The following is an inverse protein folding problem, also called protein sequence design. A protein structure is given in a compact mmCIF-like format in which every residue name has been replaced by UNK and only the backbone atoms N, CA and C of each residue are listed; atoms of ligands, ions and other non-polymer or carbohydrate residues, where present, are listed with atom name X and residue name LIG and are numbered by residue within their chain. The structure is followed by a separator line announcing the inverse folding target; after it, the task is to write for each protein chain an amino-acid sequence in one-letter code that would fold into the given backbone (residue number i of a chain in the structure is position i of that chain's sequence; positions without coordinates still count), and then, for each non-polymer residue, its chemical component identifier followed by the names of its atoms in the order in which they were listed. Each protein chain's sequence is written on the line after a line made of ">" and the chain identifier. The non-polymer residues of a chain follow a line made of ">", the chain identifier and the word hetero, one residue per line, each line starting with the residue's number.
data_IF_879144550317
#
_entry.id   IF_879144550317
#
_cell.length_a   1.000
_cell.length_b   1.000
_cell.length_c   1.000
_cell.angle_alpha   90.00
_cell.angle_beta   90.00
_cell.angle_gamma   90.00
#
_symmetry.space_group_name_H-M   'P 1'
#
loop_
_entity.id
_entity.type
_entity.pdbx_description
1 polymer ?
#
# COMPACT_ATOMS: atom_id res chain seq x y z
N UNK A 1 -49.92 -25.05 -20.41
CA UNK A 1 -49.70 -26.65 -20.28
C UNK A 1 -48.75 -27.26 -19.28
N UNK A 2 -49.48 -27.97 -18.36
CA UNK A 2 -48.60 -28.49 -17.38
C UNK A 2 -47.46 -29.84 -18.05
N UNK A 3 -46.30 -30.12 -16.73
CA UNK A 3 -46.34 -31.32 -16.42
C UNK A 3 -44.63 -31.36 -16.12
N UNK A 4 -43.37 -31.47 -15.27
CA UNK A 4 -44.28 -32.57 -14.12
C UNK A 4 -42.85 -32.37 -13.31
N UNK A 5 -42.86 -32.70 -12.00
CA UNK A 5 -42.11 -32.98 -11.11
C UNK A 5 -41.60 -34.14 -10.58
N UNK A 6 -40.55 -34.25 -10.56
CA UNK A 6 -40.17 -35.93 -9.26
C UNK A 6 -38.69 -35.70 -8.74
N UNK A 7 -39.02 -35.22 -7.22
CA UNK A 7 -37.81 -35.35 -5.71
C UNK A 7 -38.48 -36.35 -5.35
N UNK A 8 -37.27 -37.42 -4.71
CA UNK A 8 -37.37 -38.58 -4.08
C UNK A 8 -36.19 -37.98 -2.60
N UNK A 9 -37.41 -38.21 -1.66
CA UNK A 9 -37.52 -38.12 -0.39
C UNK A 9 -37.05 -39.60 0.31
N UNK A 10 -36.17 -39.88 1.06
CA UNK A 10 -36.22 -41.26 1.79
C UNK A 10 -36.35 -40.67 3.56
N UNK A 11 -37.29 -40.82 4.29
CA UNK A 11 -37.43 -40.46 5.85
C UNK A 11 -37.20 -42.39 6.62
N UNK A 12 -36.44 -42.14 7.12
CA UNK A 12 -36.49 -43.24 8.47
C UNK A 12 -36.37 -42.79 9.58
N UNK A 13 -37.94 -42.69 10.87
CA UNK A 13 -37.66 -42.73 11.69
C UNK A 13 -37.67 -43.63 12.58
N UNK A 14 -37.21 -44.02 14.00
CA UNK A 14 -37.47 -44.66 14.87
C UNK A 14 -37.04 -43.60 16.62
N UNK A 15 -38.31 -43.42 17.40
CA UNK A 15 -38.32 -42.70 18.66
C UNK A 15 -37.75 -44.01 19.80
N UNK A 16 -37.10 -43.61 20.83
CA UNK A 16 -38.35 -43.56 21.98
C UNK A 16 -37.58 -42.91 23.39
N UNK A 17 -38.29 -41.99 24.12
CA UNK A 17 -37.96 -41.83 25.64
C UNK A 17 -37.65 -42.41 26.46
N UNK A 18 -37.07 -41.53 27.84
CA UNK A 18 -37.26 -41.93 29.13
C UNK A 18 -36.21 -41.16 29.46
N UNK A 19 -35.50 -40.10 29.91
CA UNK A 19 -36.67 -40.08 31.90
C UNK A 19 -35.87 -39.93 32.98
N UNK A 20 -35.46 -39.13 33.78
CA UNK A 20 -34.91 -39.05 34.90
C UNK A 20 -33.69 -38.94 35.11
N UNK A 21 -32.93 -38.21 36.49
CA UNK A 21 -33.15 -37.36 36.61
C UNK A 21 -32.70 -37.03 38.60
N UNK A 22 -31.93 -36.64 39.08
CA UNK A 22 -31.15 -36.44 40.20
C UNK A 22 -30.46 -37.00 41.26
N UNK A 23 -30.02 -36.84 42.07
CA UNK A 23 -29.00 -36.17 43.22
C UNK A 23 -28.66 -37.63 44.32
N UNK A 24 -27.29 -37.15 44.52
CA UNK A 24 -26.43 -36.51 45.56
C UNK A 24 -26.33 -37.69 46.64
N UNK A 25 -25.22 -38.49 47.17
CA UNK A 25 -24.81 -38.39 48.63
C UNK A 25 -23.51 -39.59 48.74
N UNK A 26 -22.60 -38.15 48.88
CA UNK A 26 -21.08 -39.17 49.73
C UNK A 26 -21.42 -39.16 51.06
N UNK A 27 -20.39 -39.80 52.32
CA UNK A 27 -19.50 -40.41 52.41
C UNK A 27 -19.10 -41.94 52.90
N UNK A 28 -18.27 -42.62 53.08
CA UNK A 28 -16.76 -42.93 53.88
C UNK A 28 -16.14 -43.80 53.80
N UNK A 29 -14.79 -43.64 54.30
CA UNK A 29 -13.35 -43.55 53.91
C UNK A 29 -13.22 -45.29 54.85
N UNK A 30 -12.28 -45.79 54.36
CA UNK A 30 -11.32 -46.41 55.39
C UNK A 30 -10.17 -47.35 53.89
N UNK A 31 -8.99 -46.86 54.65
CA UNK A 31 -7.32 -47.20 54.04
C UNK A 31 -7.38 -48.49 53.92
N UNK A 32 -6.51 -48.78 52.62
CA UNK A 32 -5.01 -48.86 52.91
C UNK A 32 -4.35 -49.87 51.61
N UNK A 33 -3.52 -48.99 50.71
CA UNK A 33 -2.61 -49.60 49.97
C UNK A 33 -2.41 -50.73 49.25
N UNK A 34 -1.85 -50.87 48.14
CA UNK A 34 -0.77 -49.63 47.14
C UNK A 34 -0.39 -50.78 45.94
N UNK A 35 -1.06 -50.15 44.91
CA UNK A 35 0.03 -50.99 43.71
C UNK A 35 0.20 -49.69 42.82
N UNK A 36 1.01 -48.73 42.48
CA UNK A 36 1.93 -48.27 41.61
C UNK A 36 2.47 -48.55 40.43
N UNK A 37 1.12 -47.67 39.58
CA UNK A 37 0.73 -47.99 37.76
C UNK A 37 1.42 -46.24 37.57
N UNK A 38 2.97 -46.36 36.90
CA UNK A 38 2.65 -45.04 36.44
C UNK A 38 2.61 -44.31 35.42
N UNK A 39 2.09 -43.14 35.73
CA UNK A 39 1.29 -42.43 34.98
C UNK A 39 2.39 -41.21 34.62
N UNK A 40 2.91 -41.30 33.40
CA UNK A 40 3.99 -40.20 32.86
C UNK A 40 2.92 -38.88 32.67
N UNK A 41 3.56 -38.37 33.80
CA UNK A 41 2.65 -36.65 33.03
C UNK A 41 3.54 -35.99 31.97
N UNK A 42 2.54 -35.63 30.74
CA UNK A 42 3.07 -35.02 29.48
C UNK A 42 3.05 -33.75 30.33
N UNK A 43 4.01 -32.85 30.75
CA UNK A 43 4.30 -31.57 31.23
C UNK A 43 3.82 -30.94 29.74
N UNK A 44 2.59 -30.58 29.33
CA UNK A 44 2.45 -29.17 28.23
C UNK A 44 3.47 -28.48 27.95
N UNK A 45 4.70 -28.37 27.47
CA UNK A 45 5.24 -27.08 27.00
C UNK A 45 4.68 -26.55 26.13
N UNK A 46 3.59 -25.19 26.84
CA UNK A 46 3.64 -24.28 25.99
C UNK A 46 4.38 -24.02 24.62
N UNK A 47 5.16 -24.06 23.85
CA UNK A 47 5.59 -23.39 22.75
C UNK A 47 4.84 -22.14 22.64
N UNK A 48 6.26 -21.24 23.41
CA UNK A 48 5.94 -19.80 22.77
C UNK A 48 6.65 -20.11 21.19
N UNK A 49 5.10 -19.76 20.66
CA UNK A 49 5.93 -18.92 19.01
C UNK A 49 7.41 -18.50 19.25
N UNK A 50 8.34 -19.16 18.60
CA UNK A 50 9.70 -18.41 18.50
C UNK A 50 9.49 -17.52 17.51
N UNK A 51 9.21 -15.91 17.67
CA UNK A 51 9.46 -14.85 17.08
C UNK A 51 10.34 -15.51 15.95
N UNK A 52 10.44 -15.09 14.88
CA UNK A 52 11.31 -16.03 13.79
C UNK A 52 11.78 -14.76 13.47
N UNK A 53 13.38 -14.46 14.28
CA UNK A 53 14.56 -13.62 14.26
C UNK A 53 14.94 -13.73 12.95
N UNK A 54 14.74 -12.31 12.70
CA UNK A 54 15.09 -12.32 11.15
C UNK A 54 16.49 -12.87 10.82
N UNK A 55 16.74 -14.21 9.64
CA UNK A 55 18.09 -14.79 9.41
C UNK A 55 19.29 -13.14 9.06
N UNK A 56 20.01 -13.33 10.19
CA UNK A 56 21.78 -12.95 10.44
C UNK A 56 22.08 -12.49 8.94
N UNK A 57 21.75 -10.93 8.12
CA UNK A 57 22.10 -10.80 6.88
C UNK A 57 23.41 -10.59 6.79
N UNK A 58 24.01 -11.15 6.08
CA UNK A 58 25.81 -10.17 5.47
C UNK A 58 26.02 -9.25 5.37
N UNK A 59 26.28 -8.09 6.22
CA UNK A 59 26.22 -6.57 5.69
C UNK A 59 27.55 -5.93 5.30
N UNK A 60 28.30 -6.99 4.88
CA UNK A 60 29.55 -6.73 3.81
C UNK A 60 28.62 -7.05 2.47
N UNK A 61 28.15 -8.40 2.47
CA UNK A 61 27.36 -8.41 0.63
C UNK A 61 25.79 -7.56 0.71
N UNK A 62 25.25 -7.21 1.51
CA UNK A 62 24.31 -6.52 0.99
C UNK A 62 24.18 -4.99 1.00
N UNK A 63 25.31 -4.56 2.31
CA UNK A 63 25.01 -3.33 2.91
C UNK A 63 24.12 -2.37 3.03
N UNK A 64 23.19 -3.07 3.58
CA UNK A 64 21.64 -1.92 3.73
C UNK A 64 22.19 -0.49 4.26
N UNK A 65 21.41 0.65 3.87
CA UNK A 65 21.01 1.34 4.06
C UNK A 65 20.23 2.65 4.06
N UNK A 66 19.21 2.15 5.20
CA UNK A 66 17.66 2.44 5.23
C UNK A 66 17.78 4.49 5.39
N UNK A 67 18.63 4.84 5.62
CA UNK A 67 18.69 6.51 5.64
C UNK A 67 18.97 7.22 4.09
N UNK A 68 18.65 6.01 3.31
CA UNK A 68 18.35 6.83 1.63
C UNK A 68 17.04 7.03 1.31
N UNK A 69 17.30 7.45 0.07
CA UNK A 69 16.26 8.09 -0.75
C UNK A 69 15.36 6.96 -1.11
N UNK A 70 13.88 7.03 -1.78
CA UNK A 70 12.92 6.70 -2.06
C UNK A 70 12.49 7.02 -3.06
N UNK A 71 12.27 6.98 -4.52
CA UNK A 71 11.81 6.74 -5.52
C UNK A 71 10.55 7.00 -5.53
N UNK A 72 9.28 7.85 -5.48
CA UNK A 72 7.94 8.23 -5.45
C UNK A 72 7.46 8.73 -6.98
N UNK A 73 7.29 7.67 -8.15
CA UNK A 73 7.09 7.58 -9.00
C UNK A 73 5.80 7.82 -9.31
N UNK A 74 5.71 9.10 -10.26
CA UNK A 74 4.61 9.68 -11.06
C UNK A 74 4.46 9.46 -12.32
N UNK A 75 2.95 8.98 -12.69
CA UNK A 75 2.40 8.66 -13.98
C UNK A 75 0.75 9.70 -13.62
N UNK A 76 0.29 9.88 -14.98
CA UNK A 76 -1.15 10.41 -15.14
C UNK A 76 -1.57 9.67 -16.29
N UNK A 77 -1.24 9.54 -17.62
CA UNK A 77 -2.13 8.75 -18.51
C UNK A 77 -1.08 7.09 -18.86
N UNK A 78 -1.54 6.65 -18.88
CA UNK A 78 -1.34 5.11 -20.17
C UNK A 78 -1.69 5.04 -21.21
N UNK A 79 -1.46 5.75 -21.67
CA UNK A 79 -1.65 6.27 -23.85
C UNK A 79 -0.57 6.31 -24.40
N UNK A 80 -1.27 6.37 -25.73
CA UNK A 80 -0.56 6.47 -26.85
C UNK A 80 -0.87 7.76 -27.61
N UNK A 81 0.04 8.09 -28.27
CA UNK A 81 1.65 8.71 -28.52
C UNK A 81 2.24 8.74 -26.73
N UNK A 82 3.65 9.01 -26.41
CA UNK A 82 4.37 9.31 -25.79
C UNK A 82 4.29 10.80 -25.86
N UNK A 83 3.62 11.19 -24.44
CA UNK A 83 3.69 13.01 -24.24
C UNK A 83 4.53 13.07 -22.76
N UNK A 84 4.46 14.37 -22.51
CA UNK A 84 4.99 15.33 -20.95
C UNK A 84 4.13 14.56 -19.91
N UNK A 85 2.85 13.95 -20.00
CA UNK A 85 1.99 13.45 -18.78
C UNK A 85 1.62 12.68 -19.37
N UNK A 86 2.12 11.60 -20.63
CA UNK A 86 1.27 9.95 -20.80
C UNK A 86 2.85 9.95 -21.25
N UNK A 87 2.52 8.72 -20.49
CA UNK A 87 3.67 7.10 -20.97
C UNK A 87 2.95 5.78 -22.18
N UNK A 88 3.07 5.16 -22.96
CA UNK A 88 2.36 4.40 -23.68
C UNK A 88 2.50 2.84 -22.47
N UNK A 89 1.68 2.19 -23.24
CA UNK A 89 1.49 0.98 -22.57
C UNK A 89 2.87 -0.41 -22.37
N UNK A 90 3.66 0.12 -24.10
CA UNK A 90 4.76 -0.48 -23.87
C UNK A 90 5.80 -0.06 -23.01
N UNK A 91 5.94 0.90 -22.90
CA UNK A 91 7.06 2.07 -22.21
C UNK A 91 6.57 1.61 -21.10
N UNK A 92 5.60 1.39 -20.41
CA UNK A 92 5.08 1.50 -19.06
C UNK A 92 5.16 -0.01 -18.52
N UNK A 93 5.32 -1.13 -19.36
CA UNK A 93 5.85 -2.63 -19.12
C UNK A 93 7.34 -2.40 -18.97
N UNK A 94 8.17 -1.74 -20.19
CA UNK A 94 9.23 -1.16 -19.58
C UNK A 94 9.76 -1.12 -18.51
N UNK A 95 9.35 0.23 -18.02
CA UNK A 95 9.67 1.11 -16.61
C UNK A 95 9.52 -0.23 -15.52
N UNK A 96 8.66 -0.98 -15.43
CA UNK A 96 8.40 -2.14 -14.52
C UNK A 96 9.64 -3.16 -14.36
N UNK A 97 9.70 -3.45 -15.91
CA UNK A 97 10.81 -4.18 -15.97
C UNK A 97 12.43 -3.94 -14.92
N UNK A 98 12.56 -2.86 -16.17
CA UNK A 98 13.75 -1.78 -15.47
C UNK A 98 13.76 -1.64 -14.28
N UNK A 99 13.01 -1.24 -13.60
CA UNK A 99 12.83 -1.71 -11.67
C UNK A 99 12.70 -2.34 -11.18
N UNK A 100 12.51 -3.63 -11.63
CA UNK A 100 12.20 -4.79 -11.31
C UNK A 100 13.82 -5.45 -11.67
N UNK A 101 14.50 -5.57 -12.73
CA UNK A 101 15.87 -6.04 -12.54
C UNK A 101 17.19 -5.26 -11.88
N UNK A 102 16.40 -3.81 -11.52
CA UNK A 102 17.98 -3.39 -11.08
C UNK A 102 17.52 -3.34 -9.20
N UNK A 103 16.92 -4.27 -9.05
CA UNK A 103 16.06 -4.51 -7.63
C UNK A 103 15.55 -3.74 -6.93
N UNK A 104 14.06 -2.83 -7.51
CA UNK A 104 13.44 -2.28 -7.11
C UNK A 104 12.24 -3.17 -6.44
N UNK A 105 11.32 -2.95 -5.35
CA UNK A 105 10.52 -3.57 -5.09
C UNK A 105 9.16 -2.22 -5.12
N UNK A 106 7.99 -2.57 -5.25
CA UNK A 106 6.83 -1.50 -5.01
C UNK A 106 6.47 -2.28 -3.47
N UNK A 107 6.32 -0.73 -3.00
CA UNK A 107 5.66 -0.85 -1.31
C UNK A 107 4.68 0.26 -1.81
N UNK A 108 3.36 0.32 -0.86
CA UNK A 108 2.13 1.17 -0.37
C UNK A 108 2.31 2.60 -0.14
N UNK A 109 1.97 3.73 -0.64
CA UNK A 109 2.37 4.96 -0.06
C UNK A 109 2.20 5.16 1.09
N UNK A 110 1.43 4.42 1.86
CA UNK A 110 0.84 4.22 3.27
C UNK A 110 2.32 3.81 3.97
N UNK A 111 2.72 2.26 3.42
CA UNK A 111 3.77 1.82 4.69
C UNK A 111 4.94 2.70 4.29
N UNK A 112 5.28 3.32 3.04
CA UNK A 112 6.79 4.19 2.95
C UNK A 112 6.08 5.44 4.24
N UNK A 113 5.33 6.11 3.95
CA UNK A 113 4.68 7.57 5.31
C UNK A 113 5.11 6.30 6.64
N UNK A 114 4.54 5.80 7.15
CA UNK A 114 4.57 5.09 8.15
C UNK A 114 5.98 4.52 8.71
N UNK A 115 6.62 3.81 7.46
CA UNK A 115 8.02 3.01 7.90
C UNK A 115 7.86 1.83 8.07
N UNK A 116 6.64 1.29 7.88
CA UNK A 116 6.14 -0.01 7.75
C UNK A 116 7.09 -0.62 6.55
N UNK A 117 7.74 -0.67 6.29
CA UNK A 117 9.03 -1.26 4.80
C UNK A 117 9.12 -3.12 5.04
N UNK A 118 8.35 -3.58 4.30
CA UNK A 118 8.66 -5.31 4.34
C UNK A 118 9.34 -5.46 3.23
N UNK A 119 10.23 -4.40 2.19
CA UNK A 119 11.01 -5.16 1.32
C UNK A 119 12.18 -5.89 1.14
N UNK A 120 12.23 -6.81 0.81
CA UNK A 120 13.86 -8.03 1.31
C UNK A 120 15.07 -7.51 1.09
N UNK A 121 16.08 -8.06 1.99
CA UNK A 121 17.00 -7.27 2.21
C UNK A 121 18.08 -7.31 1.04
N UNK A 122 18.70 -6.22 0.38
CA UNK A 122 19.21 -5.52 -0.41
C UNK A 122 18.40 -5.40 -1.36
N UNK A 123 16.83 -4.79 -1.71
CA UNK A 123 16.48 -4.48 -2.31
C UNK A 123 16.01 -2.96 -2.20
N UNK A 124 15.29 -2.36 -3.22
CA UNK A 124 15.50 -0.74 -2.56
C UNK A 124 13.76 -0.59 -2.85
N UNK A 125 12.86 0.55 -1.60
CA UNK A 125 11.62 0.16 -2.06
C UNK A 125 11.40 1.17 -3.28
N UNK A 126 9.97 1.23 -3.75
CA UNK A 126 9.86 2.17 -4.57
C UNK A 126 8.10 2.21 -4.60
N UNK A 127 7.39 3.52 -4.86
CA UNK A 127 6.39 3.50 -4.31
C UNK A 127 5.67 4.53 -6.07
N UNK A 128 4.51 3.14 -6.05
CA UNK A 128 3.50 4.15 -7.80
C UNK A 128 2.67 4.74 -7.20
N UNK A 129 2.08 6.12 -7.67
CA UNK A 129 1.19 7.04 -8.37
C UNK A 129 0.89 7.42 -9.14
N UNK A 130 -0.70 7.57 -9.97
CA UNK A 130 -1.06 7.93 -10.58
C UNK A 130 -2.72 8.90 -10.68
N UNK A 131 -1.94 10.12 -11.19
CA UNK A 131 -3.10 11.41 -10.68
C UNK A 131 -4.12 11.20 -11.87
N UNK A 132 -4.99 11.66 -11.23
CA UNK A 132 -6.48 12.11 -12.13
C UNK A 132 -7.26 11.32 -11.92
N UNK A 133 -7.30 10.05 -11.54
CA UNK A 133 -8.41 8.89 -11.96
C UNK A 133 -8.54 8.48 -13.76
N UNK A 134 -7.88 9.27 -14.77
CA UNK A 134 -8.19 8.34 -15.85
C UNK A 134 -8.67 7.24 -16.21
N UNK A 135 -9.35 7.01 -17.76
CA UNK A 135 -9.91 5.94 -17.76
C UNK A 135 -8.94 4.64 -18.28
N UNK A 136 -7.64 5.43 -18.65
CA UNK A 136 -6.32 4.44 -19.44
C UNK A 136 -5.83 3.64 -18.18
N UNK A 137 -6.13 4.57 -16.54
CA UNK A 137 -5.39 4.11 -15.58
C UNK A 137 -6.61 2.75 -15.52
N UNK A 138 -7.41 2.69 -15.45
CA UNK A 138 -8.38 1.03 -15.05
C UNK A 138 -9.11 1.62 -15.74
N UNK A 139 -9.39 0.39 -17.10
CA UNK A 139 -10.48 0.95 -18.15
C UNK A 139 -10.77 -1.07 -18.37
N UNK A 140 -12.17 -1.34 -18.75
CA UNK A 140 -13.17 -2.19 -18.80
C UNK A 140 -13.17 -2.36 -20.09
N UNK A 141 -13.05 -3.65 -20.87
CA UNK A 141 -13.08 -3.53 -22.24
C UNK A 141 -14.20 -4.59 -22.37
N UNK A 142 -14.73 -5.38 -23.60
CA UNK A 142 -15.43 -6.74 -23.99
C UNK A 142 -14.21 -7.03 -24.66
N UNK A 143 -14.01 -8.72 -24.28
CA UNK A 143 -13.33 -9.70 -25.38
C UNK A 143 -13.96 -10.27 -26.36
N UNK A 144 -13.42 -11.13 -27.35
CA UNK A 144 -13.76 -11.37 -28.40
C UNK A 144 -15.21 -12.39 -28.20
N UNK A 145 -15.40 -12.57 -27.00
CA UNK A 145 -16.88 -13.06 -26.65
C UNK A 145 -17.42 -12.74 -26.45
N UNK A 146 -17.23 -11.30 -25.76
CA UNK A 146 -18.42 -10.16 -25.28
C UNK A 146 -17.87 -10.40 -23.61
N UNK A 147 -17.42 -10.99 -22.84
CA UNK A 147 -17.31 -11.11 -21.64
C UNK A 147 -16.27 -9.77 -21.01
N UNK A 148 -17.04 -8.69 -20.31
CA UNK A 148 -16.21 -7.99 -19.71
C UNK A 148 -14.48 -8.10 -19.12
N UNK A 149 -13.79 -7.82 -19.51
CA UNK A 149 -12.03 -7.68 -18.88
C UNK A 149 -11.73 -6.14 -19.13
N UNK A 150 -10.67 -6.79 -17.28
CA UNK A 150 -9.65 -5.39 -17.56
C UNK A 150 -9.08 -5.61 -18.78
N UNK A 151 -9.09 -4.00 -19.63
CA UNK A 151 -8.02 -3.43 -19.96
C UNK A 151 -6.15 -4.05 -20.28
N UNK A 152 -5.92 -5.26 -20.69
CA UNK A 152 -4.60 -5.04 -20.85
C UNK A 152 -3.53 -4.09 -20.59
N UNK A 153 -3.33 -3.23 -21.84
CA UNK A 153 -2.88 -1.93 -21.87
C UNK A 153 -3.50 -0.54 -20.87
N UNK A 154 -4.22 -0.66 -19.90
CA UNK A 154 -4.54 0.28 -18.96
C UNK A 154 -3.24 0.18 -17.55
N UNK A 155 -3.57 0.79 -16.81
CA UNK A 155 -2.16 0.89 -15.84
C UNK A 155 -2.37 -0.35 -14.71
N UNK A 156 -3.67 -0.37 -14.39
CA UNK A 156 -4.45 -1.88 -13.66
C UNK A 156 -3.53 -2.96 -14.50
N UNK A 157 -4.31 -2.97 -15.58
CA UNK A 157 -4.09 -4.68 -16.43
C UNK A 157 -2.41 -4.71 -16.92
N UNK A 158 -1.46 -4.16 -16.56
CA UNK A 158 -0.29 -3.61 -16.71
C UNK A 158 0.29 -4.17 -15.45
N UNK A 159 0.31 -3.78 -14.39
CA UNK A 159 0.49 -4.03 -13.19
C UNK A 159 0.12 -5.27 -12.56
N UNK A 160 -1.17 -5.99 -12.82
CA UNK A 160 -2.03 -7.04 -12.62
C UNK A 160 -0.85 -8.60 -13.19
N UNK A 161 -0.69 -8.27 -14.78
CA UNK A 161 0.06 -8.96 -15.37
C UNK A 161 1.35 -9.19 -15.35
N UNK A 162 1.98 -8.08 -14.61
CA UNK A 162 3.43 -7.96 -14.43
C UNK A 162 3.78 -9.04 -12.60
N UNK A 163 3.05 -8.50 -11.72
CA UNK A 163 2.86 -9.14 -10.66
C UNK A 163 2.66 -10.92 -10.70
N UNK A 164 1.45 -11.05 -11.85
CA UNK A 164 1.03 -12.37 -11.56
C UNK A 164 2.42 -12.94 -12.47
N UNK A 165 3.21 -12.53 -13.11
CA UNK A 165 4.31 -13.26 -13.78
C UNK A 165 5.97 -13.41 -12.72
N UNK A 166 5.82 -12.08 -11.78
CA UNK A 166 6.60 -11.40 -10.99
C UNK A 166 5.92 -11.39 -9.54
N UNK A 167 5.73 -12.74 -8.88
CA UNK A 167 4.91 -12.36 -7.15
C UNK A 167 5.42 -11.93 -6.63
N UNK A 168 7.07 -11.78 -6.70
CA UNK A 168 8.21 -11.08 -5.79
C UNK A 168 7.82 -9.51 -6.25
N UNK A 169 7.49 -9.03 -7.05
CA UNK A 169 6.94 -7.77 -7.03
C UNK A 169 5.88 -7.60 -6.86
N UNK A 170 5.22 -6.68 -5.99
CA UNK A 170 4.16 -6.79 -4.86
C UNK A 170 2.69 -5.74 -5.74
N UNK A 171 1.98 -6.01 -5.64
CA UNK A 171 0.88 -5.32 -6.45
C UNK A 171 0.23 -3.80 -5.49
N UNK A 172 1.30 -2.97 -5.96
CA UNK A 172 1.33 -2.09 -5.03
C UNK A 172 1.34 -0.14 -5.85
N UNK A 173 0.14 0.51 -5.40
CA UNK A 173 0.07 1.94 -6.21
C UNK A 173 -1.23 2.17 -5.90
N UNK A 174 -0.79 3.60 -6.04
CA UNK A 174 -1.91 4.71 -5.40
C UNK A 174 -2.61 5.42 -6.23
N UNK A 175 -3.81 5.13 -6.59
CA UNK A 175 -4.32 6.12 -7.57
C UNK A 175 -5.56 7.48 -7.08
N UNK A 176 -4.80 8.42 -7.79
CA UNK A 176 -5.03 9.63 -6.47
C UNK A 176 -6.24 9.96 -7.96
N UNK A 177 -7.83 10.43 -7.33
CA UNK A 177 -8.81 10.55 -8.03
C UNK A 177 -9.51 11.79 -7.98
N UNK A 178 -10.19 11.99 -9.17
CA UNK A 178 -11.01 13.08 -9.08
C UNK A 178 -12.43 13.00 -8.79
N UNK A 179 -13.50 13.98 -8.08
CA UNK A 179 -15.00 13.55 -8.67
C UNK A 179 -15.69 13.40 -9.89
N UNK A 180 -16.55 13.17 -10.04
CA UNK A 180 -17.66 12.62 -11.02
C UNK A 180 -17.17 11.14 -10.85
N UNK A 181 -17.24 10.54 -12.14
CA UNK A 181 -17.07 9.38 -13.02
C UNK A 181 -15.18 8.98 -12.54
N UNK A 182 -15.16 8.23 -11.88
CA UNK A 182 -13.52 8.01 -11.78
C UNK A 182 -13.23 7.54 -12.55
N UNK A 183 -12.02 6.97 -13.72
CA UNK A 183 -11.83 5.90 -14.28
C UNK A 183 -12.78 6.11 -15.77
N UNK A 184 -13.81 6.99 -16.07
CA UNK A 184 -14.47 7.51 -17.36
C UNK A 184 -15.47 6.44 -17.69
N UNK A 185 -15.66 5.52 -16.99
CA UNK A 185 -16.84 4.33 -17.00
C UNK A 185 -17.72 4.21 -15.65
N UNK A 186 -19.32 5.08 -15.98
CA UNK A 186 -19.53 5.32 -14.88
C UNK A 186 -20.37 3.84 -13.85
N UNK A 187 -20.67 2.81 -15.45
CA UNK A 187 -21.13 1.77 -14.91
C UNK A 187 -20.46 0.81 -14.42
N UNK A 188 -18.94 1.63 -14.41
CA UNK A 188 -17.70 0.04 -13.33
C UNK A 188 -17.29 0.56 -12.48
N UNK A 189 -17.55 2.30 -11.79
CA UNK A 189 -17.07 2.98 -10.93
C UNK A 189 -16.93 1.91 -9.67
N UNK A 190 -17.89 1.22 -8.83
CA UNK A 190 -18.27 0.61 -7.73
C UNK A 190 -17.54 -0.74 -8.27
N UNK A 191 -17.14 -1.42 -9.31
CA UNK A 191 -16.21 -2.50 -9.26
C UNK A 191 -14.55 -2.33 -9.30
N UNK A 192 -14.51 -0.78 -9.76
CA UNK A 192 -13.15 -0.61 -9.85
C UNK A 192 -12.28 0.22 -8.48
N UNK A 193 -13.08 0.93 -8.09
CA UNK A 193 -13.17 1.23 -6.66
C UNK A 193 -12.93 -0.17 -5.52
N UNK A 194 -13.45 -0.71 -5.41
CA UNK A 194 -13.56 -2.19 -5.08
C UNK A 194 -12.59 -3.03 -5.28
N UNK A 195 -11.99 -3.38 -6.45
CA UNK A 195 -11.08 -4.12 -7.34
C UNK A 195 -9.72 -3.66 -6.94
N UNK A 196 -9.64 -2.11 -6.48
CA UNK A 196 -8.37 -1.50 -6.63
C UNK A 196 -8.05 -1.36 -4.52
N UNK A 197 -8.96 -1.55 -4.24
CA UNK A 197 -8.66 -2.11 -2.19
C UNK A 197 -8.55 -3.59 -2.14
N UNK A 198 -9.12 -4.36 -3.21
CA UNK A 198 -9.19 -5.67 -2.58
C UNK A 198 -7.80 -6.44 -2.68
N UNK A 199 -7.26 -5.89 -3.73
CA UNK A 199 -6.33 -6.30 -4.36
C UNK A 199 -5.21 -5.37 -4.31
N UNK A 200 -5.04 -4.91 -2.92
CA UNK A 200 -3.98 -3.95 -2.19
C UNK A 200 -3.19 -2.73 -2.71
N UNK A 201 -4.00 -2.47 -3.84
CA UNK A 201 -3.89 -0.89 -4.13
C UNK A 201 -4.91 -0.12 -3.32
N UNK A 202 -3.90 1.33 -3.63
CA UNK A 202 -5.02 2.42 -2.86
C UNK A 202 -5.80 3.20 -3.61
N UNK A 203 -6.50 3.41 -2.98
CA UNK A 203 -7.45 5.37 -3.58
C UNK A 203 -6.95 6.76 -2.83
N UNK A 204 -6.33 7.70 -3.81
CA UNK A 204 -6.08 8.80 -2.91
C UNK A 204 -6.55 9.96 -3.29
N UNK A 205 -6.79 11.07 -2.56
CA UNK A 205 -7.65 12.36 -2.61
C UNK A 205 -6.44 13.23 -3.82
N UNK A 206 -7.56 13.33 -4.65
CA UNK A 206 -6.82 14.01 -6.02
C UNK A 206 -7.76 15.50 -5.96
N UNK A 207 -8.71 16.22 -4.88
CA UNK A 207 -9.60 17.18 -4.87
C UNK A 207 -10.64 16.65 -5.64
N UNK A 208 -12.20 16.87 -5.29
CA UNK A 208 -13.43 16.49 -6.10
C UNK A 208 -13.00 17.64 -7.25
N UNK A 209 -12.57 18.71 -7.57
CA UNK A 209 -12.80 19.45 -8.98
C UNK A 209 -11.22 20.13 -9.10
N UNK A 210 -10.33 18.76 -9.09
CA UNK A 210 -8.79 19.84 -9.35
C UNK A 210 -8.65 20.76 -9.39
N UNK A 211 -8.30 21.59 -7.42
CA UNK A 211 -8.17 23.25 -7.73
C UNK A 211 -7.06 23.14 -7.45
N UNK A 212 -6.69 24.40 -7.46
CA UNK A 212 -5.65 25.04 -7.68
C UNK A 212 -5.67 26.06 -6.35
N UNK A 213 -5.00 25.14 -5.38
CA UNK A 213 -4.66 25.75 -3.62
C UNK A 213 -4.21 26.89 -3.25
N UNK A 214 -3.49 27.92 -4.72
CA UNK A 214 -2.96 29.24 -4.50
C UNK A 214 -3.89 30.00 -3.51
N UNK A 215 -5.00 30.14 -4.65
CA UNK A 215 -5.92 31.48 -3.84
C UNK A 215 -7.22 30.77 -3.01
N UNK A 216 -7.21 29.60 -3.03
CA UNK A 216 -8.57 28.90 -1.95
C UNK A 216 -8.66 29.53 -0.62
N UNK A 217 -10.19 29.65 -0.09
CA UNK A 217 -10.28 29.82 1.36
C UNK A 217 -10.43 28.76 2.21
N UNK A 218 -10.07 28.74 3.53
CA UNK A 218 -10.20 27.87 3.95
C UNK A 218 -11.72 26.32 4.04
N UNK A 219 -12.46 26.78 3.45
CA UNK A 219 -14.08 26.70 3.67
C UNK A 219 -13.90 25.63 2.26
N UNK A 220 -13.25 26.40 1.02
CA UNK A 220 -13.08 25.50 -0.41
C UNK A 220 -11.78 24.48 -0.39
N UNK A 221 -10.39 24.34 0.88
CA UNK A 221 -9.87 23.70 0.88
C UNK A 221 -10.80 22.56 1.45
N UNK A 222 -11.74 22.04 2.63
CA UNK A 222 -12.48 21.10 3.09
C UNK A 222 -13.60 20.84 2.19
N UNK A 223 -13.84 21.55 1.64
CA UNK A 223 -15.01 21.40 0.49
C UNK A 223 -14.56 20.19 -0.04
N UNK A 224 -13.37 20.48 -1.22
CA UNK A 224 -13.17 19.91 -2.06
C UNK A 224 -12.06 18.38 -1.51
N UNK A 225 -11.47 18.64 -0.54
CA UNK A 225 -11.12 17.35 0.29
C UNK A 225 -11.91 16.34 0.72
N UNK A 226 -12.91 16.82 1.76
CA UNK A 226 -14.38 15.68 2.61
C UNK A 226 -15.47 15.59 1.09
N UNK A 227 -15.68 16.31 0.04
CA UNK A 227 -16.42 15.43 -0.43
C UNK A 227 -16.02 14.92 -1.40
N UNK A 228 -14.69 14.54 -2.14
CA UNK A 228 -13.79 13.60 -2.57
C UNK A 228 -13.98 12.58 -1.61
N UNK A 229 -13.57 12.51 -0.63
CA UNK A 229 -13.84 11.10 0.58
C UNK A 229 -15.06 10.91 0.76
N UNK A 230 -16.07 11.91 1.02
CA UNK A 230 -17.72 11.57 1.07
C UNK A 230 -18.27 10.54 -0.26
N UNK A 231 -17.85 10.80 -1.21
CA UNK A 231 -17.85 9.88 -2.97
C UNK A 231 -17.37 8.72 -2.38
N UNK A 232 -16.20 8.50 -2.46
CA UNK A 232 -15.24 7.10 -2.25
C UNK A 232 -16.27 6.42 -1.08
N UNK A 233 -16.37 7.40 0.07
CA UNK A 233 -17.54 6.20 1.08
C UNK A 233 -18.33 6.09 1.01
N UNK A 234 -19.29 6.20 -0.21
CA UNK A 234 -20.48 5.91 -0.83
C UNK A 234 -20.20 4.61 -1.26
N UNK A 235 -19.28 4.10 -2.17
CA UNK A 235 -18.77 2.47 -2.52
C UNK A 235 -17.91 1.97 -1.67
N UNK A 236 -17.00 2.61 -0.38
CA UNK A 236 -15.61 1.98 0.06
C UNK A 236 -17.06 2.67 1.37
N UNK A 237 -17.51 1.92 2.58
CA UNK A 237 -18.13 2.83 3.27
C UNK A 237 -16.45 2.61 4.47
N UNK A 238 -15.67 1.31 4.41
CA UNK A 238 -14.85 1.44 5.80
C UNK A 238 -13.50 1.46 5.09
N UNK A 239 -13.18 2.50 3.80
CA UNK A 239 -11.89 2.05 3.40
C UNK A 239 -11.36 4.08 4.01
N UNK A 240 -10.93 4.19 4.77
CA UNK A 240 -10.23 6.06 4.84
C UNK A 240 -9.40 5.91 3.74
N UNK A 241 -9.81 7.01 3.28
CA UNK A 241 -8.91 7.79 2.26
C UNK A 241 -8.19 8.97 2.70
N UNK A 242 -6.84 8.82 2.96
CA UNK A 242 -5.65 9.17 4.22
C UNK A 242 -4.76 9.79 3.13
N UNK A 243 -4.52 9.64 2.13
CA UNK A 243 -3.27 10.32 0.62
C UNK A 243 -3.98 11.00 0.37
N UNK A 244 -3.20 12.49 -0.48
CA UNK A 244 -3.28 13.31 -1.07
C UNK A 244 -2.82 13.68 -1.94
N UNK A 245 -2.59 13.74 -3.30
CA UNK A 245 -2.04 14.24 -4.12
C UNK A 245 -2.20 15.81 -4.61
N UNK A 246 -1.00 16.84 -4.56
CA UNK A 246 -2.21 18.13 -4.67
C UNK A 246 -2.00 18.61 -6.05
N UNK A 247 -3.44 18.72 -6.40
CA UNK A 247 -3.08 19.08 -8.46
C UNK A 247 -2.47 20.63 -8.48
N UNK A 248 -1.74 20.09 -9.31
CA UNK A 248 -0.43 20.88 -10.09
C UNK A 248 0.69 21.60 -8.85
N UNK A 249 1.06 20.34 -8.04
CA UNK A 249 1.81 20.92 -6.54
C UNK A 249 1.30 22.07 -5.83
N UNK A 250 0.46 22.78 -6.63
CA UNK A 250 -0.23 23.98 -5.88
C UNK A 250 -0.40 23.97 -4.40
N UNK A 251 0.46 25.18 -3.38
CA UNK A 251 0.22 25.21 -1.91
C UNK A 251 -0.97 26.34 -2.12
N UNK A 252 -1.67 26.74 -0.56
CA UNK A 252 -2.33 27.87 -0.08
C UNK A 252 -1.41 28.75 -0.46
N UNK A 253 -1.49 29.56 -0.54
CA UNK A 253 -0.30 31.36 -0.78
C UNK A 253 -0.41 31.54 0.91
N UNK A 254 -1.33 31.79 1.60
CA UNK A 254 -1.33 31.86 2.99
C UNK A 254 -1.03 30.09 3.66
N UNK A 255 -0.04 30.15 4.28
CA UNK A 255 0.84 29.29 4.67
C UNK A 255 -0.13 28.93 6.12
N UNK A 256 -0.49 29.34 6.73
CA UNK A 256 -1.51 28.89 8.01
C UNK A 256 -2.66 28.08 7.03
N UNK A 257 -3.23 28.55 6.12
CA UNK A 257 -4.41 27.44 5.69
C UNK A 257 -3.87 25.87 5.27
N UNK A 258 -2.27 25.74 5.47
CA UNK A 258 -1.85 24.36 5.08
C UNK A 258 -2.41 23.73 5.89
N UNK A 259 -2.80 23.86 7.16
CA UNK A 259 -3.65 22.67 7.97
C UNK A 259 -4.65 22.45 7.70
N UNK A 260 -5.72 23.15 6.71
CA UNK A 260 -6.61 22.81 6.23
C UNK A 260 -6.31 21.56 5.07
N UNK A 261 -5.06 21.32 4.69
CA UNK A 261 -4.64 20.67 3.45
C UNK A 261 -4.44 19.31 4.44
N UNK A 262 -3.81 19.36 5.52
CA UNK A 262 -3.61 17.94 6.18
C UNK A 262 -4.65 17.55 6.91
N UNK A 263 -5.66 18.53 7.83
CA UNK A 263 -6.41 17.51 8.50
C UNK A 263 -7.97 18.36 8.32
N UNK A 264 -9.09 18.28 8.37
CA UNK A 264 -10.43 19.09 8.39
C UNK A 264 -11.67 18.63 8.49
N UNK A 265 -12.42 19.22 8.66
CA UNK A 265 -13.92 18.49 8.58
C UNK A 265 -14.81 19.01 7.27
N UNK A 266 -15.65 18.30 6.51
CA UNK A 266 -16.61 18.82 5.75
C UNK A 266 -17.83 17.91 6.21
N UNK A 267 -18.94 18.52 6.45
CA UNK A 267 -20.80 18.24 6.78
C UNK A 267 -20.35 16.96 7.95
N UNK A 268 -19.77 17.37 8.91
CA UNK A 268 -19.92 15.90 10.03
C UNK A 268 -18.46 15.47 10.04
N UNK A 269 -18.22 14.89 8.52
CA UNK A 269 -17.16 14.14 8.58
C UNK A 269 -15.81 14.79 8.41
N UNK A 270 -14.92 14.32 9.65
CA UNK A 270 -13.33 14.47 9.29
C UNK A 270 -12.80 13.76 8.32
N UNK A 271 -11.34 14.40 7.87
CA UNK A 271 -10.04 13.91 7.37
C UNK A 271 -9.17 14.23 7.87
N UNK A 272 -7.74 13.02 7.42
CA UNK A 272 -6.49 13.25 7.73
C UNK A 272 -5.32 13.14 7.08
N UNK A 273 -4.78 13.52 6.18
CA UNK A 273 -3.75 13.23 5.33
C UNK A 273 -2.73 12.82 5.52
N UNK A 274 -1.90 11.72 5.87
CA UNK A 274 -0.53 10.91 6.39
C UNK A 274 0.54 11.40 5.48
N UNK A 275 -0.19 11.23 3.90
CA UNK A 275 0.67 11.62 2.97
C UNK A 275 0.19 12.33 2.08
N UNK A 276 0.92 13.97 1.99
CA UNK A 276 0.84 14.73 1.09
C UNK A 276 1.81 14.87 -0.38
N UNK A 277 1.48 14.49 -1.70
CA UNK A 277 2.09 14.45 -2.41
C UNK A 277 2.62 15.95 -3.30
N UNK A 278 4.12 16.46 -3.21
CA UNK A 278 3.70 17.72 -4.33
C UNK A 278 4.23 16.96 -5.99
N UNK A 279 4.66 17.82 -7.01
CA UNK A 279 4.86 17.69 -7.92
C UNK A 279 6.15 16.82 -8.25
N UNK A 280 6.27 16.51 -9.71
CA UNK A 280 8.07 16.27 -10.01
C UNK A 280 9.10 16.83 -9.84
N UNK A 281 9.95 16.33 -9.19
CA UNK A 281 11.19 17.24 -8.41
C UNK A 281 12.61 15.65 -8.51
N UNK A 282 12.49 14.95 -7.53
CA UNK A 282 13.45 13.78 -6.92
C UNK A 282 13.22 12.81 -6.09
N UNK A 283 14.22 11.92 -5.89
CA UNK A 283 13.58 11.03 -4.62
C UNK A 283 13.41 11.73 -3.38
N UNK A 284 12.37 11.19 -2.70
CA UNK A 284 12.41 11.77 -1.56
C UNK A 284 12.89 10.68 -0.22
N UNK A 285 12.81 11.47 0.71
CA UNK A 285 13.61 10.81 1.85
C UNK A 285 13.00 9.43 2.60
N UNK A 286 14.03 9.20 2.74
CA UNK A 286 13.86 8.04 3.87
C UNK A 286 12.63 8.24 4.90
N UNK A 287 11.53 7.56 5.18
CA UNK A 287 11.19 7.74 6.20
C UNK A 287 11.12 7.61 8.01
N UNK A 288 12.64 7.37 8.11
CA UNK A 288 12.97 7.16 9.01
C UNK A 288 14.66 8.39 9.02
N UNK A 289 14.44 8.79 8.36
CA UNK A 289 15.20 10.28 8.16
C UNK A 289 14.89 11.36 8.88
N UNK A 290 15.76 11.91 9.87
CA UNK A 290 14.95 13.14 10.95
C UNK A 290 14.36 13.90 10.61
N UNK A 291 14.66 14.53 8.39
CA UNK A 291 13.43 15.76 8.04
C UNK A 291 12.93 15.04 7.31
N UNK A 292 12.24 13.95 7.65
CA UNK A 292 10.95 13.54 6.62
C UNK A 292 9.98 14.01 7.03
N UNK A 293 9.03 14.56 5.76
CA UNK A 293 7.68 15.53 6.46
C UNK A 293 6.73 14.44 5.27
N UNK A 294 5.70 13.43 5.56
CA UNK A 294 5.25 13.33 5.13
C UNK A 294 3.86 14.07 4.75
N UNK A 295 3.79 15.01 5.15
CA UNK A 295 2.96 16.11 4.31
C UNK A 295 3.58 17.01 3.02
N UNK A 296 4.87 16.61 3.17
CA UNK A 296 5.40 17.62 1.62
C UNK A 296 6.24 16.42 1.14
N UNK A 297 5.94 15.17 0.57
CA UNK A 297 6.45 13.84 -0.37
C UNK A 297 6.41 14.55 -1.66
N UNK A 298 8.18 14.69 -2.24
CA UNK A 298 8.14 15.28 -3.30
C UNK A 298 8.37 13.79 -4.32
N UNK A 299 7.72 14.00 -5.59
CA UNK A 299 7.66 12.89 -6.40
C UNK A 299 8.69 13.03 -7.72
N UNK A 300 9.03 12.04 -8.70
CA UNK A 300 9.83 11.60 -9.56
C UNK A 300 8.45 11.76 -10.65
N UNK A 301 8.83 12.16 -11.88
CA UNK A 301 8.28 12.21 -13.19
C UNK A 301 8.84 11.11 -14.07
N UNK A 302 7.38 9.92 -14.25
CA UNK A 302 8.04 8.69 -14.80
C UNK A 302 7.98 8.58 -16.44
N UNK A 303 7.41 9.43 -16.58
CA UNK A 303 7.83 10.12 -18.16
C UNK A 303 8.91 10.38 -18.73
N UNK A 304 9.42 9.78 -19.66
CA UNK A 304 10.18 10.80 -20.47
C UNK A 304 11.07 11.51 -20.94
N UNK A 305 9.63 12.42 -21.23
CA UNK A 305 9.44 13.84 -22.14
C UNK A 305 9.16 14.67 -21.29
N UNK A 306 10.13 16.18 -21.69
CA UNK A 306 10.63 17.16 -20.68
C UNK A 306 10.39 16.95 -19.46
N UNK A 307 11.30 16.19 -19.00
CA UNK A 307 12.17 15.91 -17.58
C UNK A 307 13.42 16.74 -16.97
N UNK A 308 14.00 17.51 -18.10
CA UNK A 308 15.06 17.93 -17.86
C UNK A 308 16.18 17.74 -17.22
N UNK A 309 16.34 15.91 -16.94
CA UNK A 309 16.99 15.18 -16.32
C UNK A 309 17.11 15.39 -14.91
N UNK A 310 15.85 15.27 -14.15
CA UNK A 310 14.50 14.67 -13.47
C UNK A 310 13.55 13.97 -13.30
N UNK A 311 13.72 12.56 -14.70
CA UNK A 311 13.04 11.78 -14.90
C UNK A 311 13.25 10.46 -14.10
N UNK A 312 12.76 9.31 -14.38
CA UNK A 312 12.92 7.86 -14.07
C UNK A 312 14.36 7.72 -13.70
N UNK A 313 14.75 7.55 -14.83
CA UNK A 313 15.95 6.66 -15.52
C UNK A 313 17.42 7.90 -15.31
N UNK A 314 17.00 9.32 -15.09
CA UNK A 314 17.98 10.04 -14.45
C UNK A 314 18.16 9.49 -13.46
N UNK A 315 17.35 9.99 -11.73
CA UNK A 315 16.94 9.21 -10.91
C UNK A 315 17.92 7.95 -10.57
N UNK A 316 17.43 6.93 -11.28
CA UNK A 316 18.30 5.36 -11.62
C UNK A 316 19.53 5.86 -11.04
N UNK A 317 19.89 6.58 -12.69
CA UNK A 317 21.17 6.71 -12.70
C UNK A 317 22.07 7.18 -11.95
N UNK A 318 21.96 8.42 -10.96
CA UNK A 318 22.16 8.52 -9.49
C UNK A 318 22.45 8.20 -8.52
N UNK A 319 21.25 7.27 -8.36
CA UNK A 319 21.28 6.41 -7.01
C UNK A 319 22.61 5.29 -7.33
N UNK A 320 22.28 4.94 -8.65
CA UNK A 320 22.98 3.26 -8.70
C UNK A 320 24.74 4.16 -9.08
N UNK A 321 25.03 4.96 -9.48
CA UNK A 321 26.47 5.69 -9.24
C UNK A 321 26.92 6.07 -7.92
N UNK A 322 26.20 6.15 -6.97
CA UNK A 322 26.32 6.79 -5.79
C UNK A 322 26.27 8.06 -5.43
N UNK A 323 25.92 8.55 -6.51
CA UNK A 323 25.72 10.43 -6.76
C UNK A 323 24.55 10.94 -5.55
N UNK A 324 23.96 10.14 -5.38
CA UNK A 324 22.63 10.18 -4.66
C UNK A 324 22.70 8.95 -3.91
N UNK A 325 21.86 8.91 -2.48
CA UNK A 325 22.19 8.07 -1.67
C UNK A 325 20.92 6.80 -1.92
N UNK A 326 21.15 5.94 -2.30
CA UNK A 326 19.84 5.11 -2.45
C UNK A 326 19.88 4.04 -1.17
N UNK A 327 18.24 3.97 -0.99
CA UNK A 327 17.79 2.95 0.28
C UNK A 327 18.19 1.74 -0.02
N UNK A 328 18.86 0.94 0.83
CA UNK A 328 18.43 -0.92 0.59
C UNK A 328 18.08 -0.97 1.92
N UNK A 329 16.68 -2.10 1.74
CA UNK A 329 16.57 -2.66 3.10
C UNK A 329 17.80 -3.80 3.64
N UNK A 330 17.13 -3.56 4.93
CA UNK A 330 18.08 -5.26 5.79
C UNK A 330 17.11 -5.82 5.32
N UNK A 331 15.65 -6.26 5.09
CA UNK A 331 14.93 -6.75 5.04
C UNK A 331 14.20 -7.44 6.11
N UNK A 332 14.06 -6.89 7.67
CA UNK A 332 13.54 -6.66 8.94
C UNK A 332 12.67 -5.34 9.34
N UNK A 333 11.58 -5.51 9.13
CA UNK A 333 10.28 -4.41 9.41
C UNK A 333 10.73 -4.01 10.86
N UNK A 334 11.55 -4.48 11.32
CA UNK A 334 11.74 -4.23 13.35
C UNK A 334 12.51 -3.22 13.04
N UNK A 335 13.70 -3.13 12.30
CA UNK A 335 15.25 -2.80 12.66
C UNK A 335 15.37 -1.74 11.44
N UNK A 336 15.94 -0.76 11.80
CA UNK A 336 16.90 0.15 10.75
C UNK A 336 18.31 0.04 10.65
N UNK A 337 18.60 -0.49 9.68
CA UNK A 337 20.19 -0.59 9.34
C UNK A 337 20.82 0.26 8.48
N UNK A 338 21.51 0.90 9.32
CA UNK A 338 22.43 2.11 8.32
C UNK A 338 24.09 2.16 8.64
N UNK A 339 24.71 2.45 7.74
CA UNK A 339 26.00 2.54 7.91
C UNK A 339 26.73 3.45 8.91
N UNK A 340 27.68 3.33 10.22
CA UNK A 340 27.66 4.54 10.82
C UNK A 340 27.87 5.70 10.66
N UNK A 341 28.84 6.09 9.25
CA UNK A 341 28.69 7.24 8.38
C UNK A 341 27.31 8.14 7.83
N UNK A 342 26.53 7.46 8.33
CA UNK A 342 24.95 8.27 8.49
C UNK A 342 24.09 7.86 8.90
N UNK A 343 24.52 7.57 10.55
CA UNK A 343 23.86 7.94 11.60
C UNK A 343 23.17 9.31 12.44
N UNK A 344 23.76 10.32 11.35
CA UNK A 344 23.84 11.60 11.81
C UNK A 344 21.93 11.82 11.32
N UNK A 345 22.11 11.01 9.94
CA UNK A 345 20.59 11.25 9.53
C UNK A 345 19.63 10.58 9.62
N UNK A 346 19.59 9.98 11.01
CA UNK A 346 18.26 9.52 11.77
C UNK A 346 18.03 10.18 12.92
N UNK A 347 17.09 10.24 13.53
CA UNK A 347 16.48 10.85 14.92
C UNK A 347 17.24 10.24 15.96
N UNK A 348 17.25 10.44 17.34
CA UNK A 348 17.95 9.83 18.57
C UNK A 348 17.29 8.23 18.47
N UNK A 349 15.76 8.21 18.65
CA UNK A 349 15.14 6.80 18.69
C UNK A 349 13.96 7.02 17.42
N UNK A 350 13.25 5.81 16.78
CA UNK A 350 12.40 5.74 15.64
C UNK A 350 11.50 4.44 16.42
N UNK A 351 9.84 5.27 16.84
CA UNK A 351 9.17 4.41 17.64
C UNK A 351 8.95 3.24 17.16
N UNK A 352 9.24 2.03 17.75
CA UNK A 352 8.66 1.28 17.21
C UNK A 352 9.89 0.19 16.30
N UNK A 353 10.97 0.70 16.44
CA UNK A 353 12.43 -0.04 15.76
C UNK A 353 13.32 -0.10 16.38
N UNK A 354 14.11 -0.54 16.08
CA UNK A 354 15.93 -1.11 16.53
C UNK A 354 17.09 -0.12 15.58
N UNK A 355 17.35 0.32 16.10
CA UNK A 355 18.52 1.59 14.98
C UNK A 355 19.87 0.66 15.13
N UNK A 356 20.13 -0.27 14.20
CA UNK A 356 21.38 -1.06 13.79
C UNK A 356 22.56 -0.23 13.16
N UNK A 357 23.47 0.24 13.63
CA UNK A 357 24.90 0.56 12.89
C UNK A 357 25.81 -0.46 12.37
N UNK A 358 26.95 -0.07 11.42
CA UNK A 358 27.88 -0.97 10.79
C UNK A 358 28.90 -0.26 10.34
N UNK A 359 30.38 -1.02 10.19
CA UNK A 359 31.56 -0.09 9.43
C UNK A 359 31.27 -1.28 8.87
N UNK A 360 32.11 -1.13 7.24
CA UNK A 360 32.54 -1.69 6.69
C UNK A 360 34.12 -1.37 6.34
N UNK A 361 35.30 -2.32 7.21
CA UNK A 361 37.10 -1.92 7.36
C UNK A 361 37.47 -2.17 5.81
#
# INVERSE_FOLDING_TARGET
>A
MKKNIFIIIVLILTLLLAACSTDNSLPTETEAEEIVEEVSAEEEEKEEEAEDLPEEIDLAVIQPNEAGEIMVLMYHHITEPEAEWSRTPDNFRRDLQNLYDNGYRPISLVDYTTGNITTEAGYTPVVFTFDDGNQNNFNMIEDDNGEWVIDPDSAVGILVDFHEKHPDFPLEATFFINGGTPFGQAEWVEYKLNYIVDNGMDIGNHTYTHINFTNASADKIQEELGRLNSMVKQYLPDYEVNTLALPFGSKPKNTDLYRYVIEGEYQGENYHHIAILEVGWDPYRSPFHKDFDGTRIRRVRASETKVDGVGMYDWMRALDSGSRLRYISDGDPNTVTVPEKYRDRLPEEIEGKIIRTYTLD
#
